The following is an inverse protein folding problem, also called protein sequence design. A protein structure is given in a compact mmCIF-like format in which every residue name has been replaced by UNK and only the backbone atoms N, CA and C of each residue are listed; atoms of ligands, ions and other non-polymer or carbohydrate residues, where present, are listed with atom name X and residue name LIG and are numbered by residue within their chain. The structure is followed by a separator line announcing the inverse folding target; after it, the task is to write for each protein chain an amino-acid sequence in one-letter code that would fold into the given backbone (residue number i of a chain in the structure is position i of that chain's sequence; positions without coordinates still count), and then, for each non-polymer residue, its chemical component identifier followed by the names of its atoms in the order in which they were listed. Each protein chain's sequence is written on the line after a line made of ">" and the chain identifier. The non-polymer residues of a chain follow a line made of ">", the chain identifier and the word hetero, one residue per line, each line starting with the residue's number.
data_IF_543020466396
#
_entry.id   IF_543020466396
#
_cell.length_a   1.000
_cell.length_b   1.000
_cell.length_c   1.000
_cell.angle_alpha   90.00
_cell.angle_beta   90.00
_cell.angle_gamma   90.00
#
_symmetry.space_group_name_H-M   'P 1'
#
loop_
_entity.id
_entity.type
_entity.pdbx_description
1 polymer ?
#
# COMPACT_ATOMS: atom_id res chain seq x y z
N UNK A 1 5.61 3.32 14.24
CA UNK A 1 4.81 2.64 13.15
C UNK A 1 6.05 2.58 11.97
N UNK A 2 6.44 1.19 10.97
CA UNK A 2 6.50 1.41 9.57
C UNK A 2 5.86 0.92 8.73
N UNK A 3 5.98 1.60 7.55
CA UNK A 3 5.52 1.25 6.47
C UNK A 3 6.84 0.75 5.26
N UNK A 4 6.96 -0.81 4.91
CA UNK A 4 8.05 -1.22 3.97
C UNK A 4 6.60 -1.42 2.87
N UNK A 5 7.31 -0.85 2.01
CA UNK A 5 6.95 -1.00 0.59
C UNK A 5 8.25 -2.02 -0.07
N UNK A 6 7.10 -2.68 -0.94
CA UNK A 6 8.38 -3.90 -1.95
C UNK A 6 7.45 -4.45 -3.06
N UNK A 7 7.87 -4.40 -3.90
CA UNK A 7 7.25 -4.85 -5.26
C UNK A 7 7.08 -6.35 -5.28
N UNK A 8 6.33 -7.32 -5.78
CA UNK A 8 5.65 -8.68 -5.77
C UNK A 8 6.47 -9.18 -6.91
N UNK A 9 8.07 -9.16 -6.54
CA UNK A 9 9.47 -9.78 -7.29
C UNK A 9 9.88 -10.44 -6.60
N UNK A 10 10.63 -11.85 -6.88
CA UNK A 10 11.21 -12.62 -6.29
C UNK A 10 12.37 -11.89 -5.26
N UNK A 11 13.22 -11.24 -5.98
CA UNK A 11 14.37 -10.73 -5.65
C UNK A 11 13.73 -9.76 -4.46
N UNK A 12 12.73 -8.95 -4.49
CA UNK A 12 12.36 -8.33 -3.72
C UNK A 12 11.60 -9.04 -2.08
N UNK A 13 11.21 -9.54 -2.28
CA UNK A 13 10.20 -10.74 -1.57
C UNK A 13 11.34 -11.30 -0.87
N UNK A 14 12.47 -11.55 -1.24
CA UNK A 14 13.68 -12.53 -0.67
C UNK A 14 14.24 -11.19 0.73
N UNK A 15 14.24 -9.87 0.04
CA UNK A 15 14.94 -9.08 1.00
C UNK A 15 14.03 -8.56 1.98
N UNK A 16 12.31 -9.06 1.59
CA UNK A 16 11.49 -8.32 2.60
C UNK A 16 11.68 -9.08 4.00
N UNK A 17 11.89 -10.39 4.55
CA UNK A 17 11.63 -10.95 5.21
C UNK A 17 12.62 -10.37 6.38
N UNK A 18 14.16 -9.90 5.80
CA UNK A 18 14.86 -8.89 6.99
C UNK A 18 14.62 -8.02 7.15
N UNK A 19 13.74 -6.90 6.49
CA UNK A 19 13.08 -5.87 7.19
C UNK A 19 11.97 -6.08 8.11
N UNK A 20 11.06 -7.18 7.91
CA UNK A 20 10.28 -7.34 8.91
C UNK A 20 10.61 -7.63 10.17
N UNK A 21 11.73 -8.68 10.23
CA UNK A 21 12.28 -9.15 11.27
C UNK A 21 12.79 -7.62 12.17
N UNK A 22 13.82 -6.67 11.88
CA UNK A 22 13.46 -5.07 12.08
C UNK A 22 12.25 -5.07 12.60
N UNK A 23 11.27 -4.70 11.76
CA UNK A 23 10.77 -3.72 12.57
C UNK A 23 9.88 -5.05 13.49
N UNK A 24 9.80 -6.15 14.04
CA UNK A 24 9.65 -6.98 14.81
C UNK A 24 10.22 -7.03 15.79
N UNK A 25 11.92 -7.01 15.59
CA UNK A 25 12.50 -6.51 16.81
C UNK A 25 12.37 -5.52 17.39
N UNK A 26 12.20 -4.33 16.53
CA UNK A 26 11.79 -2.88 17.48
C UNK A 26 10.65 -2.87 18.44
N UNK A 27 10.17 -4.11 18.09
CA UNK A 27 8.68 -4.12 18.53
C UNK A 27 7.43 -2.87 18.42
N UNK A 28 7.75 -2.44 17.04
CA UNK A 28 6.69 -1.50 16.45
C UNK A 28 6.16 -2.24 15.69
N UNK A 29 4.28 -1.83 15.28
CA UNK A 29 3.48 -2.15 14.06
C UNK A 29 4.25 -1.85 13.10
N UNK A 30 3.66 -2.69 11.94
CA UNK A 30 4.41 -2.88 10.75
C UNK A 30 3.03 -2.82 9.80
N UNK A 31 3.44 -2.23 8.62
CA UNK A 31 2.43 -2.42 6.93
C UNK A 31 3.01 -2.81 6.08
N UNK A 32 3.04 -4.20 5.70
CA UNK A 32 3.72 -4.40 4.03
C UNK A 32 2.71 -3.52 3.07
N UNK A 33 3.37 -3.07 1.64
CA UNK A 33 2.57 -2.88 0.68
C UNK A 33 3.44 -3.12 -0.54
N UNK A 34 2.44 -3.94 -1.07
CA UNK A 34 3.00 -4.60 -2.23
C UNK A 34 2.71 -3.44 -3.01
N UNK A 35 3.91 -2.75 -3.83
CA UNK A 35 3.45 -1.64 -4.97
C UNK A 35 3.83 -1.83 -6.50
N UNK A 36 3.22 -0.98 -6.94
CA UNK A 36 3.46 -1.38 -8.47
C UNK A 36 2.87 -3.13 -9.02
N UNK A 37 1.84 -3.72 -8.44
CA UNK A 37 1.10 -5.08 -8.46
C UNK A 37 0.25 -5.14 -10.31
N UNK A 38 1.11 -5.87 -10.80
CA UNK A 38 0.48 -6.26 -12.24
C UNK A 38 -1.03 -7.09 -12.17
N UNK A 39 -1.80 -6.16 -13.26
CA UNK A 39 -3.27 -6.46 -13.23
C UNK A 39 -3.53 -8.13 -13.44
N UNK A 40 -3.78 -8.76 -12.88
CA UNK A 40 -4.30 -10.48 -12.98
C UNK A 40 -3.45 -11.28 -13.15
N UNK A 41 -1.94 -11.21 -12.57
CA UNK A 41 -0.92 -11.71 -12.57
C UNK A 41 -1.03 -12.77 -10.99
N UNK A 42 -0.87 -13.87 -11.29
CA UNK A 42 -1.06 -15.29 -10.62
C UNK A 42 -0.18 -14.78 -9.22
N UNK A 43 1.11 -14.54 -9.96
CA UNK A 43 1.91 -14.74 -8.56
C UNK A 43 1.77 -13.35 -7.95
N UNK A 44 0.56 -12.27 -8.15
CA UNK A 44 0.23 -11.63 -6.88
C UNK A 44 0.00 -12.43 -5.65
N UNK A 45 -1.15 -13.06 -6.07
CA UNK A 45 -1.61 -13.83 -4.72
C UNK A 45 -0.63 -14.57 -3.80
N UNK A 46 0.52 -15.60 -5.06
CA UNK A 46 1.61 -16.00 -3.91
C UNK A 46 2.11 -15.10 -3.00
N UNK A 47 2.89 -14.07 -3.83
CA UNK A 47 3.53 -12.74 -3.16
C UNK A 47 2.62 -12.19 -2.04
N UNK A 48 0.99 -12.16 -2.22
CA UNK A 48 0.42 -11.44 -1.09
C UNK A 48 0.40 -12.60 0.45
N UNK A 49 0.42 -13.86 0.08
CA UNK A 49 0.42 -14.82 0.80
C UNK A 49 1.64 -15.43 2.00
N UNK A 50 2.67 -14.77 0.93
CA UNK A 50 4.21 -14.68 1.76
C UNK A 50 4.34 -14.06 2.48
N UNK A 51 4.29 -12.44 1.74
CA UNK A 51 4.05 -11.50 2.50
C UNK A 51 2.86 -11.35 4.07
N UNK A 52 1.60 -11.95 3.87
CA UNK A 52 0.99 -12.14 5.09
C UNK A 52 1.71 -13.06 6.25
N UNK A 53 2.58 -14.21 5.84
CA UNK A 53 3.03 -15.33 6.37
C UNK A 53 4.32 -14.63 7.22
N UNK A 54 4.93 -13.39 6.59
CA UNK A 54 5.92 -13.23 7.66
C UNK A 54 5.14 -12.35 8.84
N UNK A 55 3.77 -11.95 9.30
CA UNK A 55 3.35 -11.96 10.43
C UNK A 55 3.08 -10.70 11.15
N UNK A 56 2.70 -9.81 9.58
CA UNK A 56 2.51 -8.34 9.19
C UNK A 56 1.41 -8.16 8.53
N UNK A 57 0.08 -6.88 8.48
CA UNK A 57 -0.54 -6.44 7.62
C UNK A 57 -0.05 -6.38 6.28
N UNK A 58 -1.01 -6.37 5.01
CA UNK A 58 -0.13 -6.49 3.97
C UNK A 58 -1.27 -5.70 3.26
N UNK A 59 -1.21 -4.55 2.53
CA UNK A 59 -1.60 -4.04 1.37
C UNK A 59 -1.02 -3.79 0.36
N UNK A 60 -1.88 -4.15 -0.84
CA UNK A 60 -1.43 -3.95 -1.97
C UNK A 60 -2.18 -2.79 -2.94
N UNK A 61 -1.05 -2.18 -4.15
CA UNK A 61 -1.25 -1.22 -4.69
C UNK A 61 -1.39 -1.31 -5.87
N UNK A 62 -1.94 -1.56 -7.44
CA UNK A 62 -2.16 -1.80 -8.27
C UNK A 62 -0.98 -0.54 -9.02
N UNK A 63 -0.39 -1.74 -10.59
CA UNK A 63 0.70 -0.81 -11.20
C UNK A 63 -0.79 0.28 -12.40
N UNK A 64 -0.91 1.09 -12.13
CA UNK A 64 -2.16 1.92 -13.07
C UNK A 64 -1.40 3.11 -13.61
N UNK A 65 -2.18 3.45 -14.65
CA UNK A 65 -1.45 4.87 -15.61
C UNK A 65 -2.10 5.88 -14.80
N UNK A 66 -3.01 6.23 -14.20
CA UNK A 66 -3.28 7.63 -13.47
C UNK A 66 -2.16 7.52 -12.24
N UNK A 67 -1.23 6.84 -12.13
CA UNK A 67 -0.67 7.47 -10.97
C UNK A 67 0.74 8.10 -11.68
N UNK A 68 1.27 7.83 -12.59
CA UNK A 68 1.89 7.98 -13.38
C UNK A 68 1.21 9.73 -14.63
N UNK A 69 0.24 9.92 -14.65
CA UNK A 69 -0.51 10.85 -14.65
C UNK A 69 -0.68 12.06 -13.82
N UNK A 70 -0.62 11.62 -12.63
CA UNK A 70 -1.06 12.18 -11.51
C UNK A 70 0.45 13.23 -10.42
N UNK A 71 1.39 12.01 -11.14
CA UNK A 71 2.73 12.53 -11.09
C UNK A 71 3.38 13.57 -12.16
N UNK A 72 2.91 13.63 -13.01
CA UNK A 72 3.47 14.55 -13.80
C UNK A 72 2.87 15.61 -14.05
N UNK A 73 1.47 15.85 -13.27
CA UNK A 73 0.71 16.84 -13.21
C UNK A 73 1.10 17.75 -12.13
N UNK A 74 2.01 17.06 -11.06
CA UNK A 74 2.18 17.29 -9.75
C UNK A 74 1.25 17.51 -8.58
N UNK A 75 0.30 16.26 -9.00
CA UNK A 75 -0.75 15.66 -7.86
C UNK A 75 -1.34 14.93 -7.07
N UNK A 76 -1.18 14.36 -6.32
CA UNK A 76 -1.99 13.08 -5.74
C UNK A 76 -3.43 12.52 -6.33
N UNK A 77 -2.78 10.97 -6.37
CA UNK A 77 -4.26 10.73 -7.54
C UNK A 77 -5.15 11.16 -6.97
N UNK A 78 -5.38 10.99 -5.47
CA UNK A 78 -6.64 11.56 -5.19
C UNK A 78 -7.35 12.73 -5.23
N UNK A 79 -6.29 13.76 -5.39
CA UNK A 79 -7.12 14.94 -5.88
C UNK A 79 -6.98 15.38 -7.65
N UNK A 80 -6.77 14.10 -8.05
CA UNK A 80 -6.98 14.14 -9.67
C UNK A 80 -8.24 13.55 -10.33
N UNK A 81 -8.88 12.20 -9.58
CA UNK A 81 -9.63 11.38 -9.93
C UNK A 81 -10.14 10.49 -9.57
N UNK A 82 -11.32 10.04 -9.37
CA UNK A 82 -11.76 9.02 -8.74
C UNK A 82 -12.11 7.44 -9.28
N UNK A 83 -11.50 6.66 -8.55
CA UNK A 83 -11.37 5.40 -9.45
C UNK A 83 -10.37 4.06 -8.98
N UNK A 84 -10.52 3.16 -9.00
CA UNK A 84 -9.36 1.85 -8.62
C UNK A 84 -8.01 2.67 -8.05
N UNK A 85 -7.09 3.29 -8.60
CA UNK A 85 -6.39 3.97 -8.01
C UNK A 85 -6.52 4.77 -7.06
N UNK A 86 -7.21 5.76 -6.82
CA UNK A 86 -7.80 6.28 -5.45
C UNK A 86 -8.40 5.74 -4.93
N UNK A 87 -9.04 4.48 -5.00
CA UNK A 87 -9.66 3.81 -4.44
C UNK A 87 -8.73 2.60 -3.42
N UNK A 88 -7.69 2.42 -4.13
CA UNK A 88 -6.31 1.55 -3.34
C UNK A 88 -5.36 2.26 -2.16
N UNK A 89 -5.75 3.85 -2.51
CA UNK A 89 -5.08 4.91 -1.97
C UNK A 89 -5.67 5.16 -1.04
N UNK A 90 -6.95 5.41 -0.95
CA UNK A 90 -7.63 5.66 0.58
C UNK A 90 -7.93 4.54 1.26
N UNK A 91 -7.80 2.93 1.08
CA UNK A 91 -7.94 1.98 1.52
C UNK A 91 -6.16 1.78 2.21
N UNK A 92 -5.20 2.16 1.88
CA UNK A 92 -4.06 1.92 2.52
C UNK A 92 -4.36 3.16 3.40
N UNK A 93 -4.48 4.26 3.29
CA UNK A 93 -3.90 5.00 4.56
C UNK A 93 -5.33 5.18 5.56
N UNK A 94 -6.55 4.20 4.81
CA UNK A 94 -7.51 3.59 6.21
C UNK A 94 -6.91 2.88 7.11
N UNK A 95 -6.14 1.73 6.56
CA UNK A 95 -4.98 1.00 7.05
C UNK A 95 -4.24 1.31 8.40
N UNK A 96 -3.16 2.44 7.43
CA UNK A 96 -2.70 3.25 8.48
C UNK A 96 -2.51 4.03 9.68
N UNK A 97 -4.03 5.14 9.21
CA UNK A 97 -4.82 5.96 10.43
C UNK A 97 -5.00 4.54 11.31
N UNK A 98 -5.93 3.37 11.10
CA UNK A 98 -5.74 2.61 11.91
C UNK A 98 -4.74 2.10 12.65
N UNK A 99 -3.81 1.63 11.99
CA UNK A 99 -2.65 1.26 13.20
C UNK A 99 -1.93 2.30 14.10
N UNK A 100 -2.13 3.76 12.98
CA UNK A 100 -1.93 5.08 13.98
C UNK A 100 -2.69 5.10 15.53
N UNK A 101 -3.98 4.62 15.16
CA UNK A 101 -5.12 5.53 16.18
C UNK A 101 -5.81 6.40 15.81
N UNK A 102 -5.83 7.11 14.35
CA UNK A 102 -6.03 8.14 14.19
C UNK A 102 -7.14 7.87 13.06
N UNK A 103 -8.59 8.95 12.86
CA UNK A 103 -9.74 8.84 12.35
C UNK A 103 -9.48 8.95 11.21
N UNK A 104 -9.31 7.92 9.39
CA UNK A 104 -9.31 8.47 8.86
C UNK A 104 -10.71 9.58 7.90
N UNK A 105 -9.82 10.31 7.05
CA UNK A 105 -10.63 11.61 6.39
C UNK A 105 -11.22 11.32 5.30
N UNK A 106 -11.23 9.94 4.86
CA UNK A 106 -11.67 10.01 3.62
C UNK A 106 -13.01 10.45 3.16
N UNK A 107 -13.78 10.22 4.05
CA UNK A 107 -15.27 10.92 3.45
C UNK A 107 -15.32 12.45 3.37
N UNK A 108 -14.06 12.99 4.04
CA UNK A 108 -14.55 14.54 3.93
C UNK A 108 -13.41 14.89 3.20
N UNK A 109 -12.52 14.36 2.33
CA UNK A 109 -12.08 14.42 1.18
C UNK A 109 -13.12 14.14 0.21
N UNK A 110 -13.60 13.12 -0.07
CA UNK A 110 -15.35 12.90 -1.10
C UNK A 110 -15.73 14.00 -1.29
N UNK A 111 -16.37 14.25 0.29
CA UNK A 111 -17.53 15.42 -0.04
C UNK A 111 -16.69 16.68 -0.28
N UNK A 112 -15.10 17.53 -0.31
CA UNK A 112 -14.89 18.35 -0.72
C UNK A 112 -14.60 18.36 -2.30
N UNK A 113 -14.57 17.35 -2.90
CA UNK A 113 -14.46 16.59 -4.35
C UNK A 113 -15.72 16.54 -5.15
N UNK A 114 -16.46 16.55 -4.21
CA UNK A 114 -18.15 16.59 -4.97
C UNK A 114 -18.75 17.88 -5.37
#
# INVERSE_FOLDING_TARGET
>A
MAVIPTQPSAVDLEILEQSVRIVQAAKCEGLIVLNACPARAPEIAEARGYAASLGLTVAAIGERRPFARAFAEGAGIAERERGPASDEVAALWSEVATQLGIAPRTKRLVNVTA
#
